data_IF_481898665242
#
_entry.id   IF_481898665242
#
_cell.length_a   1.000
_cell.length_b   1.000
_cell.length_c   1.000
_cell.angle_alpha   90.00
_cell.angle_beta   90.00
_cell.angle_gamma   90.00
#
_symmetry.space_group_name_H-M   'P 1'
#
loop_
_entity.id
_entity.type
_entity.pdbx_description
1 polymer ?
#
# COMPACT_ATOMS: atom_id res chain seq x y z
N UNK A 1 5.83 13.79 -5.19
CA UNK A 1 7.11 13.06 -5.51
C UNK A 1 7.38 12.28 -4.29
N UNK A 2 7.50 13.37 -2.85
CA UNK A 2 7.69 12.08 -1.50
C UNK A 2 7.42 10.74 -1.41
N UNK A 3 5.89 10.69 -1.46
CA UNK A 3 5.38 8.89 -0.98
C UNK A 3 5.54 8.47 -2.37
N UNK A 4 6.01 8.55 -3.61
CA UNK A 4 6.44 7.40 -4.24
C UNK A 4 7.89 7.10 -3.85
N UNK A 5 8.81 7.69 -3.42
CA UNK A 5 9.81 7.04 -2.96
C UNK A 5 9.44 6.08 -1.23
N UNK A 6 9.05 6.78 -1.14
CA UNK A 6 8.66 5.60 0.36
C UNK A 6 8.11 4.32 -0.07
N UNK A 7 7.10 4.48 -1.24
CA UNK A 7 6.30 3.14 -1.64
C UNK A 7 7.42 2.33 -2.55
N UNK A 8 8.12 2.58 -3.41
CA UNK A 8 9.20 2.20 -4.19
C UNK A 8 10.65 1.32 -2.34
N UNK A 9 10.71 2.49 -2.18
CA UNK A 9 11.23 1.54 -0.65
C UNK A 9 10.57 0.26 -0.05
N UNK A 10 9.64 0.80 0.16
CA UNK A 10 8.96 -0.24 0.90
C UNK A 10 9.02 -1.59 0.36
N UNK A 11 8.50 -1.84 -1.15
CA UNK A 11 8.35 -2.60 -2.07
C UNK A 11 9.93 -3.05 -2.44
N UNK A 12 11.05 -2.46 -2.13
CA UNK A 12 11.74 -3.10 -2.17
C UNK A 12 12.32 -3.79 -1.39
N UNK A 13 12.36 -3.55 -0.11
CA UNK A 13 12.35 -4.43 1.10
C UNK A 13 11.28 -5.40 1.23
N UNK A 14 10.19 -5.23 0.57
CA UNK A 14 9.03 -6.64 0.34
C UNK A 14 10.21 -7.40 -0.25
N UNK A 15 10.37 -7.34 -1.93
CA UNK A 15 11.15 -8.14 -2.58
C UNK A 15 12.27 -8.96 -1.91
N UNK A 16 13.58 -7.75 -1.34
CA UNK A 16 14.49 -8.23 -0.74
C UNK A 16 14.08 -9.41 0.43
N UNK A 17 12.72 -9.00 1.03
CA UNK A 17 12.86 -9.86 2.20
C UNK A 17 12.06 -11.20 1.85
N UNK A 18 11.38 -11.21 0.49
CA UNK A 18 10.94 -12.28 0.02
C UNK A 18 11.83 -13.16 -0.80
N UNK A 19 12.79 -12.78 -1.39
CA UNK A 19 13.96 -13.45 -2.20
C UNK A 19 14.74 -14.26 -1.11
N UNK A 20 15.03 -13.54 0.03
CA UNK A 20 15.59 -14.16 1.42
C UNK A 20 14.96 -15.19 1.48
N UNK A 21 14.41 -15.33 1.85
CA UNK A 21 12.91 -16.16 2.35
C UNK A 21 13.31 -17.44 1.17
N UNK A 22 13.26 -17.17 -0.15
CA UNK A 22 13.01 -18.12 -1.65
C UNK A 22 14.41 -18.49 -0.98
N UNK A 23 15.37 -18.18 -1.14
CA UNK A 23 16.80 -18.68 -1.13
C UNK A 23 17.11 -19.24 -0.16
N UNK A 24 16.53 -18.76 1.16
CA UNK A 24 16.57 -19.82 2.32
C UNK A 24 16.24 -21.09 2.07
N UNK A 25 14.39 -21.16 2.04
CA UNK A 25 14.13 -21.78 1.70
C UNK A 25 14.70 -22.99 0.43
N UNK A 26 15.21 -22.63 -0.52
CA UNK A 26 15.92 -23.76 -1.16
C UNK A 26 17.08 -24.35 -0.59
N UNK A 27 18.18 -23.39 0.20
CA UNK A 27 19.11 -23.62 1.18
C UNK A 27 19.23 -25.09 2.02
N UNK A 28 18.06 -24.58 2.82
CA UNK A 28 17.76 -25.58 3.96
C UNK A 28 16.44 -26.39 3.88
N UNK A 29 16.03 -26.54 2.46
CA UNK A 29 15.03 -27.88 1.85
C UNK A 29 13.66 -27.53 2.66
N UNK A 30 13.28 -26.48 3.20
CA UNK A 30 12.18 -25.97 4.39
C UNK A 30 11.40 -24.90 3.88
N UNK A 31 10.70 -25.63 3.19
CA UNK A 31 9.45 -24.43 2.78
C UNK A 31 9.12 -23.48 3.79
N UNK A 32 8.72 -23.90 5.08
CA UNK A 32 8.29 -23.19 6.24
C UNK A 32 9.19 -21.58 6.10
N UNK A 33 10.30 -21.12 5.56
CA UNK A 33 11.43 -20.32 5.40
C UNK A 33 10.29 -19.44 4.81
N UNK A 34 9.84 -19.36 3.76
CA UNK A 34 8.85 -19.09 2.53
C UNK A 34 7.83 -18.74 3.09
N UNK A 35 7.15 -19.73 3.57
CA UNK A 35 5.63 -19.23 4.48
C UNK A 35 6.30 -17.58 5.77
N UNK A 36 7.32 -17.82 6.50
CA UNK A 36 8.09 -16.58 7.26
C UNK A 36 8.29 -15.39 6.67
N UNK A 37 8.92 -15.63 5.89
CA UNK A 37 8.98 -14.23 4.89
C UNK A 37 8.13 -13.56 4.12
N UNK A 38 6.78 -14.25 3.88
CA UNK A 38 5.39 -14.11 3.74
C UNK A 38 4.71 -13.21 4.51
N UNK A 39 5.01 -13.79 6.13
CA UNK A 39 4.55 -12.86 6.93
C UNK A 39 5.20 -11.33 7.39
N UNK A 40 6.59 -11.21 6.58
CA UNK A 40 6.89 -10.29 6.89
C UNK A 40 6.47 -9.42 5.25
N UNK A 41 6.63 -9.59 4.75
CA UNK A 41 5.51 -8.93 3.26
C UNK A 41 4.49 -8.48 3.83
N UNK A 42 3.36 -9.63 4.38
CA UNK A 42 2.29 -8.70 5.09
C UNK A 42 2.31 -7.85 5.95
N UNK A 43 3.22 -8.00 6.84
CA UNK A 43 3.49 -6.68 7.88
C UNK A 43 3.86 -5.55 7.31
N UNK A 44 4.76 -5.31 6.61
CA UNK A 44 5.37 -4.59 5.39
C UNK A 44 4.26 -3.47 4.51
N UNK A 45 3.12 -4.66 3.92
CA UNK A 45 2.12 -4.31 3.36
C UNK A 45 1.13 -3.81 4.35
N UNK A 46 0.87 -4.13 5.02
CA UNK A 46 -0.02 -3.53 6.48
C UNK A 46 0.04 -2.28 6.62
N UNK A 47 1.58 -1.87 6.80
CA UNK A 47 2.39 -0.72 7.80
C UNK A 47 2.29 0.27 6.04
N UNK A 48 2.29 0.08 4.91
CA UNK A 48 2.52 0.70 3.94
C UNK A 48 0.80 1.07 3.73
N UNK A 49 0.11 0.43 3.57
CA UNK A 49 -1.15 0.83 3.62
C UNK A 49 -2.09 1.60 4.48
N UNK A 50 -1.64 1.69 6.05
CA UNK A 50 -1.66 2.27 7.03
C UNK A 50 -1.20 3.44 7.12
N UNK A 51 -0.21 3.84 6.27
CA UNK A 51 0.55 5.13 6.24
C UNK A 51 0.07 6.25 4.77
N UNK A 52 -0.83 5.20 4.05
CA UNK A 52 -1.28 5.85 2.78
C UNK A 52 -2.72 6.23 3.64
N UNK A 53 -3.56 5.23 4.11
CA UNK A 53 -4.33 5.88 4.83
C UNK A 53 -4.61 7.37 5.69
N UNK A 54 -2.86 6.88 6.82
CA UNK A 54 -3.35 8.36 7.37
C UNK A 54 -3.05 9.91 6.85
N UNK A 55 -2.20 9.87 5.92
CA UNK A 55 -1.98 10.54 5.12
C UNK A 55 -2.87 11.38 4.38
N UNK A 56 -3.94 10.29 3.86
CA UNK A 56 -5.11 10.94 3.33
C UNK A 56 -6.01 11.39 4.19
N UNK A 57 -6.05 11.26 4.98
CA UNK A 57 -7.19 11.15 6.73
C UNK A 57 -6.96 12.63 7.05
N UNK A 58 -5.21 12.97 7.02
CA UNK A 58 -4.87 14.30 7.90
C UNK A 58 -4.78 15.58 6.39
N UNK A 59 -4.76 14.73 5.08
CA UNK A 59 -5.31 15.73 4.20
C UNK A 59 -6.65 16.54 4.00
N UNK A 60 -7.54 15.25 4.05
CA UNK A 60 -9.07 15.30 4.62
C UNK A 60 -9.25 16.35 5.31
N UNK A 61 -8.63 16.34 6.88
CA UNK A 61 -8.86 17.33 7.72
C UNK A 61 -8.13 18.43 7.73
N UNK A 62 -7.10 18.81 7.20
CA UNK A 62 -6.49 20.03 6.88
C UNK A 62 -7.44 20.82 5.60
N UNK A 63 -8.13 20.10 4.50
CA UNK A 63 -9.24 20.91 4.05
C UNK A 63 -10.16 21.39 4.55
N UNK A 64 -11.00 20.28 5.97
CA UNK A 64 -11.43 20.73 6.19
C UNK A 64 -11.78 21.39 7.65
N UNK A 65 -10.78 21.87 7.99
CA UNK A 65 -10.33 23.02 9.18
C UNK A 65 -9.91 24.53 8.00
N UNK A 66 -10.43 24.66 7.44
CA UNK A 66 -10.64 26.28 6.31
C UNK A 66 -11.92 26.24 6.81
N UNK A 67 -11.98 27.59 7.39
CA UNK A 67 -13.28 28.63 8.12
C UNK A 67 -14.02 28.35 6.96
N UNK A 68 -15.42 28.51 6.92
CA UNK A 68 -16.53 28.72 6.28
C UNK A 68 -16.99 29.98 5.96
N UNK A 69 -15.27 30.71 5.55
CA UNK A 69 -15.17 32.25 4.45
C UNK A 69 -16.40 32.45 3.31
N UNK A 70 -17.28 31.56 3.34
CA UNK A 70 -18.09 32.26 2.50
C UNK A 70 -19.62 31.76 2.31
N UNK A 71 -20.55 32.66 3.05
CA UNK A 71 -21.71 32.87 2.33
C UNK A 71 -21.56 34.23 1.61
N UNK A 72 -21.91 33.63 0.15
CA UNK A 72 -21.93 34.72 -0.89
C UNK A 72 -20.90 33.74 -1.82
N UNK A 73 -21.83 33.28 -2.98
CA UNK A 73 -21.74 33.28 -4.82
C UNK A 73 -21.48 32.19 -5.28
N UNK A 74 -22.50 31.51 -5.09
CA UNK A 74 -22.83 29.94 -6.27
C UNK A 74 -22.21 30.68 -7.53
N UNK A 75 -21.23 30.26 -8.13
CA UNK A 75 -20.30 30.13 -9.05
C UNK A 75 -20.03 28.96 -9.66
N UNK A 76 -19.80 27.93 -8.91
CA UNK A 76 -18.97 26.64 -8.79
C UNK A 76 -19.33 25.31 -9.61
N UNK A 77 -20.40 24.92 -9.73
CA UNK A 77 -21.09 24.26 -10.42
C UNK A 77 -20.26 23.30 -11.72
N UNK A 78 -19.55 23.70 -12.48
CA UNK A 78 -19.10 23.78 -13.53
C UNK A 78 -17.18 23.31 -13.50
N UNK A 79 -16.88 23.84 -12.63
CA UNK A 79 -15.26 23.65 -12.49
C UNK A 79 -15.30 22.43 -11.23
N UNK A 80 -16.10 21.96 -10.65
CA UNK A 80 -15.86 21.16 -9.85
C UNK A 80 -15.63 19.51 -10.32
N UNK A 81 -16.30 19.36 -11.35
CA UNK A 81 -16.08 18.36 -12.14
C UNK A 81 -14.62 17.57 -13.04
N UNK A 82 -13.48 18.38 -12.86
CA UNK A 82 -12.31 18.13 -13.77
C UNK A 82 -11.63 18.38 -12.30
N UNK A 83 -12.12 18.41 -11.06
CA UNK A 83 -11.05 18.81 -9.77
C UNK A 83 -11.19 17.49 -9.34
N UNK A 84 -12.55 16.96 -9.33
CA UNK A 84 -12.88 15.74 -8.85
C UNK A 84 -12.09 14.38 -9.11
N UNK A 85 -12.50 14.17 -11.18
CA UNK A 85 -11.62 13.58 -11.83
C UNK A 85 -10.14 13.25 -12.05
N UNK A 86 -9.59 14.24 -11.23
CA UNK A 86 -8.05 14.63 -11.34
C UNK A 86 -7.31 13.91 -10.14
N UNK A 87 -7.74 14.34 -8.95
CA UNK A 87 -7.63 13.51 -7.44
C UNK A 87 -8.24 12.50 -7.34
N UNK A 88 -8.82 11.84 -8.06
CA UNK A 88 -9.65 11.08 -7.92
C UNK A 88 -8.68 9.72 -8.37
N UNK A 89 -8.20 9.67 -9.59
CA UNK A 89 -7.58 8.73 -10.73
C UNK A 89 -5.77 9.09 -10.09
N UNK A 90 -5.81 9.68 -9.23
CA UNK A 90 -4.12 10.25 -8.56
C UNK A 90 -4.39 8.95 -7.31
N UNK A 91 -5.15 9.19 -6.35
CA UNK A 91 -5.20 8.72 -4.75
C UNK A 91 -5.47 6.94 -5.33
N UNK A 92 -6.39 6.71 -6.57
CA UNK A 92 -7.07 5.37 -6.83
C UNK A 92 -5.61 4.44 -7.11
N UNK A 93 -4.64 5.31 -8.04
CA UNK A 93 -3.43 4.63 -8.29
C UNK A 93 -2.55 3.74 -7.28
N UNK A 94 -2.28 4.89 -6.02
CA UNK A 94 -1.74 4.85 -4.81
C UNK A 94 -1.82 4.09 -4.04
N UNK A 95 -3.17 3.81 -3.76
CA UNK A 95 -4.28 2.71 -2.94
C UNK A 95 -3.81 1.39 -3.06
N UNK A 96 -3.66 0.72 -4.33
CA UNK A 96 -3.74 0.02 -5.27
C UNK A 96 -2.25 -0.73 -4.87
N UNK A 97 -1.36 -0.35 -5.00
CA UNK A 97 0.21 -0.78 -4.42
C UNK A 97 0.15 -1.73 -2.94
N UNK A 98 -0.37 -0.71 -1.90
CA UNK A 98 -0.23 -1.37 -0.88
C UNK A 98 -1.29 -2.71 -0.68
N UNK A 99 -2.40 -2.61 -1.14
CA UNK A 99 -3.80 -3.77 -1.41
C UNK A 99 -2.91 -4.89 -1.92
N UNK A 100 -2.00 -4.87 -3.10
CA UNK A 100 -1.64 -5.49 -3.94
C UNK A 100 -0.36 -6.81 -3.03
N UNK A 101 0.74 -5.58 -2.13
CA UNK A 101 1.42 -6.17 -1.87
C UNK A 101 0.98 -7.30 -0.34
N UNK A 102 -0.37 -6.50 -0.22
CA UNK A 102 -0.64 -7.09 1.09
C UNK A 102 -1.65 -8.11 0.57
N UNK A 103 -2.22 -8.63 -1.20
CA UNK A 103 -2.68 -9.77 -1.56
C UNK A 103 -1.29 -10.93 -1.14
N UNK A 104 -0.77 -10.58 -2.05
CA UNK A 104 0.88 -11.35 -2.67
C UNK A 104 1.35 -11.79 -1.29
N UNK A 105 1.68 -11.02 -0.31
CA UNK A 105 2.11 -11.72 0.68
C UNK A 105 1.34 -12.75 1.40
N UNK A 106 0.00 -12.17 1.69
CA UNK A 106 -0.89 -13.37 2.55
C UNK A 106 -0.98 -14.63 1.84
N UNK A 107 -0.83 -14.88 0.44
CA UNK A 107 -1.07 -15.79 -0.22
C UNK A 107 0.17 -16.91 -0.11
N UNK A 108 1.65 -15.69 -0.19
CA UNK A 108 2.54 -16.20 0.11
C UNK A 108 2.63 -17.02 1.87
N UNK A 109 2.29 -15.97 2.63
CA UNK A 109 2.34 -16.76 3.72
C UNK A 109 1.60 -17.99 4.03
N UNK A 110 0.33 -18.14 3.53
CA UNK A 110 -0.97 -18.77 3.66
C UNK A 110 -0.54 -20.21 2.95
N UNK A 111 -0.17 -20.02 2.10
CA UNK A 111 0.14 -21.22 0.70
C UNK A 111 2.27 -21.56 0.49
N UNK A 112 2.82 -20.78 1.34
CA UNK A 112 4.24 -21.18 1.54
C UNK A 112 5.21 -22.56 2.07
N UNK A 113 4.22 -22.89 3.13
CA UNK A 113 4.41 -23.88 4.12
C UNK A 113 3.46 -25.09 3.08
N UNK A 114 2.52 -25.62 2.34
CA UNK A 114 2.42 -25.94 1.29
C UNK A 114 3.02 -27.20 0.23
N UNK A 115 4.34 -26.10 0.02
CA UNK A 115 5.63 -26.73 -0.65
C UNK A 115 6.10 -27.33 -0.08
N UNK A 116 6.13 -27.70 1.06
CA UNK A 116 6.80 -28.75 2.19
C UNK A 116 6.13 -29.84 2.00
N UNK A 117 4.72 -29.91 1.64
CA UNK A 117 3.55 -31.17 1.75
C UNK A 117 3.82 -32.17 0.30
N UNK A 118 4.62 -31.50 -0.73
CA UNK A 118 5.11 -32.44 -2.11
C UNK A 118 6.22 -33.26 -2.04
#
# INVERSE_FOLDING_TARGET
MKTTHFAIKAYAVALLTLMLGVLLSVWLDDWLWLSRSGSLVVINGIVLTSHQIIDHINRLKLSQMRPPRQFERDWADSDKRHLIDDVAGGVWRYEKYGLYMLIVGTLVWGFGDLLNAF
#
